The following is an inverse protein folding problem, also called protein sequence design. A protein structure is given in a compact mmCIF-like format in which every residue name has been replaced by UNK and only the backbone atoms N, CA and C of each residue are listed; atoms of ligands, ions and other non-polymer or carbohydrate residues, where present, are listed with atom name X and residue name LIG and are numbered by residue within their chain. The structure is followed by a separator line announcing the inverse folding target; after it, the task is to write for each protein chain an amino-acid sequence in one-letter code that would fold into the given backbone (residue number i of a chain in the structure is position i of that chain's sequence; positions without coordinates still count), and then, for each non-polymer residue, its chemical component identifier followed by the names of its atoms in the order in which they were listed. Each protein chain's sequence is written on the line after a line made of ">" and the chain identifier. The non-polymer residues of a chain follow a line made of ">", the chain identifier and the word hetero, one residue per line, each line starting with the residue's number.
data_IF_190302627415
#
_entry.id   IF_190302627415
#
_cell.length_a   1.000
_cell.length_b   1.000
_cell.length_c   1.000
_cell.angle_alpha   90.00
_cell.angle_beta   90.00
_cell.angle_gamma   90.00
#
_symmetry.space_group_name_H-M   'P 1'
#
loop_
_entity.id
_entity.type
_entity.pdbx_description
1 polymer ?
#
# COMPACT_ATOMS: atom_id res chain seq x y z
N UNK A 1 -19.10 -7.81 -11.55
CA UNK A 1 -17.96 -6.36 -11.65
C UNK A 1 -16.86 -6.62 -11.78
N UNK A 2 -15.84 -7.10 -10.68
CA UNK A 2 -14.66 -7.07 -11.10
C UNK A 2 -13.36 -8.18 -11.43
N UNK A 3 -14.56 -8.97 -12.33
CA UNK A 3 -13.93 -9.45 -13.72
C UNK A 3 -13.68 -8.69 -14.95
N UNK A 4 -14.95 -8.07 -15.21
CA UNK A 4 -15.06 -7.12 -16.43
C UNK A 4 -13.90 -5.97 -15.96
N UNK A 5 -13.75 -5.12 -14.98
CA UNK A 5 -12.75 -4.63 -14.32
C UNK A 5 -11.13 -5.05 -14.92
N UNK A 6 -10.77 -6.26 -14.26
CA UNK A 6 -9.55 -6.97 -14.23
C UNK A 6 -9.34 -7.15 -15.87
N UNK A 7 -10.27 -7.33 -17.02
CA UNK A 7 -10.18 -7.72 -18.20
C UNK A 7 -9.83 -6.43 -18.71
N UNK A 8 -10.25 -5.42 -18.64
CA UNK A 8 -9.35 -3.65 -18.89
C UNK A 8 -8.77 -3.47 -18.32
N UNK A 9 -8.21 -3.55 -17.06
CA UNK A 9 -7.03 -3.23 -16.52
C UNK A 9 -5.66 -4.02 -15.55
N UNK A 10 -5.80 -5.34 -15.96
CA UNK A 10 -5.42 -6.21 -14.87
C UNK A 10 -5.40 -6.65 -13.88
N UNK A 11 -5.05 -7.34 -13.22
CA UNK A 11 -5.29 -7.70 -11.72
C UNK A 11 -4.69 -7.01 -10.91
N UNK A 12 -3.39 -6.39 -10.97
CA UNK A 12 -2.62 -5.12 -11.05
C UNK A 12 -3.41 -4.00 -10.89
N UNK A 13 -3.77 -3.54 -11.89
CA UNK A 13 -4.33 -2.17 -12.42
C UNK A 13 -5.81 -2.06 -10.91
N UNK A 14 -6.71 -2.69 -10.97
CA UNK A 14 -7.54 -3.26 -10.39
C UNK A 14 -7.39 -3.04 -8.55
N UNK A 15 -6.30 -3.67 -8.70
CA UNK A 15 -5.79 -4.07 -7.26
C UNK A 15 -5.17 -2.09 -6.69
N UNK A 16 -4.85 -1.88 -7.76
CA UNK A 16 -4.30 -0.30 -7.36
C UNK A 16 -5.25 0.75 -7.48
N UNK A 17 -6.20 0.26 -8.13
CA UNK A 17 -7.28 1.36 -8.07
C UNK A 17 -8.13 1.28 -6.70
N UNK A 18 -8.20 -0.09 -6.74
CA UNK A 18 -8.79 -0.49 -5.20
C UNK A 18 -8.27 -0.16 -3.73
N UNK A 19 -7.24 -0.18 -3.58
CA UNK A 19 -6.61 0.17 -2.30
C UNK A 19 -5.90 1.85 -2.34
N UNK A 20 -6.09 2.48 -3.77
CA UNK A 20 -6.18 3.69 -3.81
C UNK A 20 -6.94 4.81 -3.02
N UNK A 21 -8.43 3.99 -3.61
CA UNK A 21 -9.83 4.40 -2.89
C UNK A 21 -9.58 4.23 -1.46
N UNK A 22 -9.52 3.03 -1.10
CA UNK A 22 -9.37 2.49 0.76
C UNK A 22 -8.54 3.97 1.15
N UNK A 23 -7.21 4.42 0.49
CA UNK A 23 -6.30 5.60 0.97
C UNK A 23 -7.14 6.45 1.18
N UNK A 24 -8.09 6.87 -0.13
CA UNK A 24 -8.97 8.05 0.18
C UNK A 24 -9.73 8.34 1.35
N UNK A 25 -10.35 7.34 1.30
CA UNK A 25 -11.72 7.35 2.51
C UNK A 25 -10.54 7.31 4.12
N UNK A 26 -9.31 6.94 4.06
CA UNK A 26 -8.47 6.71 5.22
C UNK A 26 -7.86 8.13 5.52
N UNK A 27 -7.65 8.89 4.15
CA UNK A 27 -7.16 10.41 4.26
C UNK A 27 -8.75 11.08 4.99
N UNK A 28 -9.72 10.70 3.67
CA UNK A 28 -10.90 11.64 4.93
C UNK A 28 -11.43 10.97 6.29
N UNK A 29 -10.93 9.92 7.28
CA UNK A 29 -10.82 9.07 8.37
C UNK A 29 -9.87 10.19 8.93
N UNK A 30 -8.90 10.24 8.55
CA UNK A 30 -8.08 11.18 9.35
C UNK A 30 -8.03 12.76 9.63
N UNK A 31 -8.58 13.29 8.83
CA UNK A 31 -9.38 14.66 8.98
C UNK A 31 -10.21 14.80 9.80
N UNK A 32 -11.44 14.11 9.69
CA UNK A 32 -12.76 13.90 10.85
C UNK A 32 -12.21 13.38 12.13
N UNK A 33 -11.67 12.05 12.17
CA UNK A 33 -11.41 11.57 13.45
C UNK A 33 -9.70 11.69 13.87
N UNK A 34 -9.02 12.75 14.23
CA UNK A 34 -7.42 12.75 14.06
C UNK A 34 -7.79 11.43 15.69
N UNK A 35 -6.16 11.05 15.23
CA UNK A 35 -5.60 10.08 16.75
C UNK A 35 -5.36 10.69 17.47
N UNK A 36 -5.42 10.53 18.51
CA UNK A 36 -4.62 10.86 20.17
C UNK A 36 -3.29 10.92 19.89
N UNK A 37 -2.40 11.77 20.41
CA UNK A 37 -1.28 12.09 20.21
C UNK A 37 -0.47 11.00 21.34
N UNK A 38 0.77 10.25 20.67
CA UNK A 38 1.68 9.64 21.33
C UNK A 38 2.24 10.27 21.69
N UNK A 39 3.90 9.62 22.50
CA UNK A 39 4.43 10.37 23.27
C UNK A 39 5.53 9.85 21.67
N UNK A 40 6.29 10.50 21.48
CA UNK A 40 7.54 9.68 20.61
C UNK A 40 7.14 9.30 19.18
N UNK A 41 6.02 9.01 18.80
CA UNK A 41 5.00 9.03 17.53
C UNK A 41 5.21 10.26 16.33
N UNK A 42 6.55 10.42 15.90
CA UNK A 42 6.55 11.42 14.80
C UNK A 42 5.79 11.74 14.21
N UNK A 43 5.01 10.99 13.23
CA UNK A 43 4.05 11.65 12.27
C UNK A 43 2.93 12.45 12.87
N UNK A 44 3.09 12.42 14.22
CA UNK A 44 1.45 12.67 14.79
C UNK A 44 1.79 14.19 15.21
N UNK A 45 3.41 14.77 14.97
CA UNK A 45 3.82 16.00 14.59
C UNK A 45 3.59 17.01 13.44
N UNK A 46 2.59 15.90 12.52
CA UNK A 46 1.88 16.78 11.96
C UNK A 46 1.15 16.76 11.85
N UNK A 47 0.27 18.35 11.30
CA UNK A 47 -0.99 18.38 11.19
C UNK A 47 -1.73 17.43 10.34
N UNK A 48 -3.07 17.36 11.24
CA UNK A 48 -3.84 15.94 10.32
C UNK A 48 -4.43 16.78 8.80
N UNK A 49 -4.36 17.81 8.68
CA UNK A 49 -4.88 18.29 6.98
C UNK A 49 -3.65 17.55 6.16
N UNK A 50 -2.06 17.81 6.62
CA UNK A 50 -1.18 17.15 5.95
C UNK A 50 -0.82 15.47 6.09
N UNK A 51 -1.43 14.91 7.04
CA UNK A 51 -1.43 13.09 7.23
C UNK A 51 -2.55 12.91 6.25
N UNK A 52 -4.16 13.88 6.33
CA UNK A 52 -4.95 13.31 5.27
C UNK A 52 -4.49 13.43 4.17
N UNK A 53 -3.89 14.42 3.60
CA UNK A 53 -3.39 14.93 2.02
C UNK A 53 -2.16 14.08 1.59
N UNK A 54 -1.35 13.56 2.70
CA UNK A 54 -0.49 12.53 2.08
C UNK A 54 -1.04 11.05 1.90
N UNK A 55 -1.87 10.58 2.27
CA UNK A 55 -3.06 9.54 1.98
C UNK A 55 -3.62 10.17 0.88
N UNK A 56 -4.43 11.26 0.78
CA UNK A 56 -5.08 11.43 -0.41
C UNK A 56 -4.14 11.62 -1.84
N UNK A 57 -3.15 12.02 -2.00
CA UNK A 57 -2.01 11.83 -2.66
C UNK A 57 -1.35 10.70 -3.13
N UNK A 58 -1.51 9.83 -2.24
CA UNK A 58 -1.23 8.44 -2.31
C UNK A 58 -2.04 7.77 -3.01
N UNK A 59 -3.14 7.43 -2.58
CA UNK A 59 -4.69 6.94 -2.99
C UNK A 59 -4.76 7.30 -4.63
N UNK A 60 -4.91 9.09 -4.90
CA UNK A 60 -4.90 9.15 -6.27
C UNK A 60 -3.62 8.68 -7.07
N UNK A 61 -2.33 8.72 -6.71
CA UNK A 61 -1.77 8.81 -7.70
C UNK A 61 -1.40 7.03 -8.03
N UNK A 62 -1.56 5.77 -6.67
CA UNK A 62 -2.55 4.86 -7.01
C UNK A 62 -3.24 4.16 -8.01
N UNK A 63 -4.50 4.96 -7.83
CA UNK A 63 -5.67 4.96 -8.81
C UNK A 63 -5.20 5.27 -9.95
N UNK A 64 -4.12 6.39 -10.43
CA UNK A 64 -3.34 7.43 -11.53
C UNK A 64 -3.14 5.92 -12.36
N UNK A 65 -1.86 5.09 -11.58
CA UNK A 65 -1.33 4.04 -12.34
C UNK A 65 -2.16 2.82 -12.42
N UNK A 66 -3.16 2.71 -11.66
CA UNK A 66 -3.87 1.54 -11.89
C UNK A 66 -4.92 1.43 -13.30
N UNK A 67 -5.22 3.16 -13.37
CA UNK A 67 -6.23 3.27 -14.49
C UNK A 67 -5.55 3.51 -16.02
N UNK A 68 -3.64 3.45 -15.83
CA UNK A 68 -2.65 3.50 -16.97
C UNK A 68 -2.13 1.30 -17.42
N UNK A 69 -2.26 0.77 -16.71
CA UNK A 69 -2.09 -0.30 -16.79
C UNK A 69 -3.21 -1.21 -18.00
N UNK A 70 -1.97 -1.76 -18.61
CA UNK A 70 -2.12 -2.52 -20.01
C UNK A 70 -2.68 -3.81 -19.25
N UNK A 71 -3.13 -4.51 -19.55
CA UNK A 71 -3.33 -5.92 -18.56
C UNK A 71 -2.34 -6.50 -18.48
N UNK A 72 -1.51 -6.17 -19.81
CA UNK A 72 -0.36 -7.15 -20.49
C UNK A 72 1.13 -6.86 -20.13
N UNK A 73 0.82 -5.29 -19.95
CA UNK A 73 2.28 -4.89 -18.89
C UNK A 73 2.56 -5.11 -17.66
N UNK A 74 3.57 -5.48 -17.51
CA UNK A 74 4.30 -5.90 -16.13
C UNK A 74 5.01 -5.06 -15.93
N UNK A 75 5.66 -4.10 -17.07
CA UNK A 75 6.41 -3.01 -16.52
C UNK A 75 6.33 -1.47 -15.63
N UNK A 76 5.49 -1.00 -16.05
CA UNK A 76 4.86 0.46 -15.08
C UNK A 76 4.07 0.40 -14.01
N UNK A 77 4.02 -0.61 -13.41
CA UNK A 77 3.40 -0.55 -12.14
C UNK A 77 3.92 0.32 -11.21
N UNK A 78 5.46 0.45 -10.74
CA UNK A 78 6.42 0.54 -9.75
C UNK A 78 5.87 1.81 -8.99
N UNK A 79 5.91 2.90 -9.35
CA UNK A 79 5.41 4.44 -8.67
C UNK A 79 3.87 3.90 -8.01
N UNK A 80 2.81 3.48 -8.44
CA UNK A 80 1.76 3.14 -8.16
C UNK A 80 1.74 2.38 -6.72
N UNK A 81 2.96 1.30 -6.64
CA UNK A 81 3.46 0.21 -5.49
C UNK A 81 3.73 1.74 -4.72
N UNK A 82 4.93 2.02 -5.20
CA UNK A 82 5.18 3.27 -4.13
C UNK A 82 4.21 3.52 -3.20
N UNK A 83 3.36 4.20 -3.82
CA UNK A 83 2.18 5.34 -3.55
C UNK A 83 1.52 4.43 -2.60
N UNK A 84 1.21 3.10 -2.48
CA UNK A 84 0.70 2.59 -1.57
C UNK A 84 1.51 1.87 -0.32
N UNK A 85 2.68 2.12 -0.41
CA UNK A 85 3.31 1.44 0.84
C UNK A 85 4.25 2.75 1.70
N UNK A 86 3.85 4.31 1.12
CA UNK A 86 4.65 5.07 1.77
C UNK A 86 3.80 5.52 2.97
N UNK A 87 2.90 5.80 3.28
CA UNK A 87 2.06 5.66 4.12
C UNK A 87 2.08 5.00 5.42
N UNK A 88 2.17 3.33 4.92
CA UNK A 88 2.10 2.49 5.71
C UNK A 88 3.68 2.32 6.51
N UNK A 89 4.87 2.76 5.30
CA UNK A 89 6.23 2.83 5.71
C UNK A 89 6.11 4.35 6.69
N UNK A 90 5.76 5.05 6.86
CA UNK A 90 5.84 6.56 7.92
C UNK A 90 5.31 6.26 9.31
N UNK A 91 4.09 5.38 9.17
CA UNK A 91 3.53 4.71 10.09
C UNK A 91 4.42 3.61 11.12
N UNK A 92 5.05 2.65 10.68
CA UNK A 92 6.02 1.86 11.04
C UNK A 92 7.05 2.07 11.54
N UNK A 93 7.70 3.05 10.24
CA UNK A 93 9.07 3.90 10.78
C UNK A 93 8.72 4.43 12.48
N UNK A 94 7.45 5.34 12.23
CA UNK A 94 7.65 6.18 13.55
C UNK A 94 6.86 5.26 14.80
N UNK A 95 6.14 4.39 14.43
CA UNK A 95 5.71 3.42 15.85
C UNK A 95 7.08 2.80 16.33
N UNK A 96 7.74 2.49 14.96
CA UNK A 96 8.87 1.56 15.43
C UNK A 96 9.61 1.87 16.38
N UNK A 97 10.10 3.62 16.02
CA UNK A 97 10.98 4.13 16.62
C UNK A 97 10.45 4.63 18.26
N UNK A 98 9.33 5.00 18.25
CA UNK A 98 8.38 5.50 19.52
C UNK A 98 8.82 4.34 20.23
N UNK A 99 8.93 2.83 20.11
CA UNK A 99 8.86 1.65 20.87
C UNK A 99 10.34 1.28 21.00
N UNK A 100 11.10 1.87 20.00
CA UNK A 100 12.42 1.84 20.42
C UNK A 100 13.21 2.61 21.42
N UNK A 101 12.48 3.70 21.25
CA UNK A 101 12.85 5.00 22.37
C UNK A 101 12.11 4.13 24.03
N UNK A 102 10.88 3.70 23.71
CA UNK A 102 10.63 2.79 25.20
C UNK A 102 11.28 2.02 25.47
N UNK A 103 12.17 1.20 24.33
CA UNK A 103 12.50 -0.44 25.31
C UNK A 103 14.16 0.42 25.72
N UNK A 104 14.99 1.38 25.10
CA UNK A 104 15.88 2.39 25.64
C UNK A 104 15.77 3.45 26.36
N UNK A 105 15.03 3.60 26.92
CA UNK A 105 14.46 4.12 28.47
C UNK A 105 14.71 3.45 29.42
N UNK A 106 13.64 1.84 29.13
CA UNK A 106 13.79 1.30 30.24
C UNK A 106 15.08 0.42 30.78
N UNK A 107 15.66 0.19 29.61
CA UNK A 107 17.25 -0.21 29.58
C UNK A 107 18.21 0.68 30.40
N UNK A 108 17.99 2.21 30.17
CA UNK A 108 18.69 2.84 30.86
C UNK A 108 17.98 3.34 32.03
N UNK A 109 16.84 3.09 32.78
CA UNK A 109 16.66 3.32 33.98
C UNK A 109 17.15 2.03 34.79
N UNK A 110 17.52 0.94 34.12
CA UNK A 110 17.86 -0.61 34.62
C UNK A 110 19.79 -0.62 35.25
N UNK A 111 20.31 0.64 34.40
CA UNK A 111 21.59 1.02 34.32
C UNK A 111 21.50 2.48 35.49
N UNK A 112 20.70 2.86 36.13
CA UNK A 112 20.45 3.58 37.37
C UNK A 112 20.80 5.28 36.52
N UNK A 113 20.08 5.05 35.24
CA UNK A 113 20.10 6.43 34.67
C UNK A 113 18.66 7.10 35.27
N UNK A 114 18.46 7.92 36.02
CA UNK A 114 17.54 8.43 36.87
C UNK A 114 16.50 9.60 35.68
N UNK A 115 15.89 8.90 34.98
CA UNK A 115 14.57 9.54 34.21
C UNK A 115 13.56 8.98 34.12
N UNK A 116 12.31 9.67 34.29
CA UNK A 116 11.12 9.46 33.74
C UNK A 116 11.25 8.60 32.17
N UNK A 117 10.95 7.30 32.43
CA UNK A 117 10.53 6.58 31.37
C UNK A 117 9.62 7.45 30.02
N UNK A 118 10.50 7.47 29.27
CA UNK A 118 10.07 8.20 27.70
C UNK A 118 9.70 7.40 26.92
N UNK A 119 8.63 7.35 25.45
CA UNK A 119 8.43 6.57 24.79
C UNK A 119 7.01 6.33 25.10
N UNK A 120 6.22 5.60 23.56
CA UNK A 120 4.96 4.41 24.11
C UNK A 120 5.12 3.05 23.70
N UNK A 121 5.28 2.15 24.97
CA UNK A 121 5.50 1.14 25.22
C UNK A 121 4.12 0.10 24.48
N UNK A 122 3.11 0.78 23.74
CA UNK A 122 2.24 -0.10 22.84
C UNK A 122 2.80 0.26 21.64
N UNK A 123 3.21 1.01 21.37
CA UNK A 123 3.92 1.59 19.70
C UNK A 123 4.31 0.00 19.09
N UNK A 124 5.16 -0.56 19.46
CA UNK A 124 5.36 -1.88 18.90
C UNK A 124 4.35 -2.97 18.07
N UNK A 125 2.98 -2.72 18.66
CA UNK A 125 1.75 -3.04 18.53
C UNK A 125 1.48 -2.47 17.15
N UNK A 126 1.16 -1.41 17.03
CA UNK A 126 0.71 -0.58 15.66
C UNK A 126 1.77 -0.39 14.61
N UNK A 127 2.95 -0.82 15.21
CA UNK A 127 4.01 -1.03 14.10
C UNK A 127 4.06 -2.51 13.18
N UNK A 128 3.18 -3.40 13.87
CA UNK A 128 3.06 -4.89 13.86
C UNK A 128 1.67 -5.10 12.86
N UNK A 129 0.71 -4.08 13.48
CA UNK A 129 -0.45 -4.03 12.78
C UNK A 129 0.08 -3.41 11.06
N UNK A 130 1.27 -2.30 10.93
CA UNK A 130 0.67 -1.59 9.55
C UNK A 130 1.89 -2.41 8.88
N UNK A 131 2.72 -3.11 9.33
CA UNK A 131 3.71 -4.29 9.22
C UNK A 131 2.65 -5.32 8.29
N UNK A 132 1.92 -5.77 8.86
CA UNK A 132 0.46 -6.81 8.66
C UNK A 132 0.28 -6.12 7.29
N UNK A 133 -0.28 -4.88 7.54
CA UNK A 133 -0.77 -4.29 6.16
C UNK A 133 -0.39 -4.50 5.25
N UNK A 134 0.74 -3.97 5.22
CA UNK A 134 2.08 -3.84 4.26
C UNK A 134 2.33 -5.59 3.39
N UNK A 135 2.26 -5.93 4.32
CA UNK A 135 2.62 -7.65 3.89
C UNK A 135 1.25 -8.11 3.19
N UNK A 136 0.18 -7.92 3.55
CA UNK A 136 -1.04 -8.22 2.91
C UNK A 136 -1.29 -7.43 1.53
N UNK A 137 -0.78 -6.25 1.23
CA UNK A 137 -0.43 -5.14 0.07
C UNK A 137 0.44 -6.14 -0.99
N UNK A 138 1.33 -5.86 -0.29
CA UNK A 138 2.74 -6.96 -0.95
C UNK A 138 2.13 -8.52 -1.73
N UNK A 139 1.31 -9.16 -0.55
CA UNK A 139 0.45 -9.76 -1.38
C UNK A 139 -0.07 -9.92 -2.40
N UNK A 140 -1.14 -9.14 -2.33
CA UNK A 140 -1.95 -8.99 -3.72
C UNK A 140 -1.04 -7.63 -4.45
N UNK A 141 -0.11 -7.31 -4.48
CA UNK A 141 0.58 -6.68 -5.64
C UNK A 141 1.76 -8.21 -6.54
N UNK A 142 1.74 -9.23 -5.57
CA UNK A 142 2.64 -10.14 -6.72
C UNK A 142 1.20 -11.09 -7.16
N UNK A 143 0.08 -10.93 -7.35
CA UNK A 143 -0.50 -11.44 -8.37
C UNK A 143 -0.49 -10.99 -9.78
N UNK A 144 -0.57 -12.58 -10.72
CA UNK A 144 -0.09 -12.04 -11.72
C UNK A 144 -1.23 -11.75 -12.54
N UNK A 145 -1.24 -11.27 -14.28
CA UNK A 145 -1.86 -10.82 -14.59
C UNK A 145 -2.41 -11.58 -15.59
N UNK A 146 -3.89 -11.66 -16.16
CA UNK A 146 -4.38 -12.45 -16.81
C UNK A 146 -3.22 -12.43 -18.32
N UNK A 147 -3.02 -14.06 -18.87
CA UNK A 147 -2.31 -13.90 -19.62
C UNK A 147 -3.44 -13.99 -20.85
N UNK A 148 -3.20 -13.32 -22.24
CA UNK A 148 -3.71 -13.38 -23.39
C UNK A 148 -4.55 -14.31 -23.76
N UNK A 149 -5.65 -14.38 -24.36
CA UNK A 149 -5.71 -15.72 -24.74
C UNK A 149 -4.85 -16.15 -25.87
N UNK A 150 -4.56 -17.57 -26.55
CA UNK A 150 -3.88 -18.18 -27.20
C UNK A 150 -4.64 -17.84 -28.93
N UNK A 151 -3.84 -16.84 -30.02
CA UNK A 151 -4.38 -16.62 -30.70
C UNK A 151 -5.18 -17.59 -31.55
N UNK A 152 -6.40 -17.71 -31.94
CA UNK A 152 -6.78 -18.54 -32.56
C UNK A 152 -5.99 -18.60 -33.92
N UNK A 153 -5.61 -20.10 -34.38
CA UNK A 153 -4.98 -20.40 -35.71
C UNK A 153 -5.78 -19.43 -36.60
N UNK A 154 -4.94 -18.89 -37.99
CA UNK A 154 -5.69 -18.43 -39.03
C UNK A 154 -6.46 -19.70 -39.26
N UNK A 155 -7.74 -19.34 -40.25
CA UNK A 155 -8.36 -20.57 -40.46
C UNK A 155 -7.97 -20.85 -41.78
N UNK A 156 -7.13 -20.46 -42.49
CA UNK A 156 -6.11 -20.89 -43.79
C UNK A 156 -5.41 -22.35 -43.40
N UNK A 157 -5.99 -23.28 -43.87
CA UNK A 157 -5.25 -24.33 -44.16
C UNK A 157 -6.07 -25.82 -44.60
N UNK A 158 -7.03 -25.38 -44.98
CA UNK A 158 -7.95 -26.56 -45.21
C UNK A 158 -8.62 -26.29 -46.56
N UNK A 159 -8.69 -24.97 -47.49
CA UNK A 159 -9.56 -24.79 -48.80
C UNK A 159 -8.48 -25.45 -50.17
N UNK A 160 -7.25 -25.75 -49.80
CA UNK A 160 -6.28 -26.79 -50.86
C UNK A 160 -6.36 -27.76 -51.40
N UNK A 161 -7.99 -28.10 -51.53
CA UNK A 161 -8.54 -29.41 -52.05
C UNK A 161 -8.23 -29.13 -53.62
N UNK A 162 -7.80 -30.50 -54.32
CA UNK A 162 -7.30 -30.01 -55.60
C UNK A 162 -8.71 -29.47 -56.54
N UNK A 163 -8.69 -28.47 -57.34
CA UNK A 163 -9.57 -28.45 -58.30
C UNK A 163 -9.76 -29.20 -59.09
N UNK A 164 -10.63 -30.33 -60.02
CA UNK A 164 -10.36 -31.05 -61.21
C UNK A 164 -10.05 -30.86 -62.32
#
# INVERSE_FOLDING_TARGET
>A
MLLRLSGRYGWRGVWLIVVGVAWCVFGVGQFFFPLPDNPWVLFQLLPDAALAAGWWVTGIVAILQGLRGDPHSTADDALGHVALYLMPAVRIASYGFAGLVSVGSWVAERFGYDGRPVGDPTAWYSALLWAMFTTMLAVGASWPNPQPPIPHPPARLLDDGPTP
#
